data_IF_949304549736
#
_entry.id   IF_949304549736
#
_cell.length_a   1.000
_cell.length_b   1.000
_cell.length_c   1.000
_cell.angle_alpha   90.00
_cell.angle_beta   90.00
_cell.angle_gamma   90.00
#
_symmetry.space_group_name_H-M   'P 1'
#
loop_
_entity.id
_entity.type
_entity.pdbx_description
1 polymer ?
#
# COMPACT_ATOMS: atom_id res chain seq x y z
N UNK A 1 -6.82 1.24 13.30
CA UNK A 1 -7.79 1.20 11.63
C UNK A 1 -6.33 0.85 10.75
N UNK A 2 -6.85 0.12 10.18
CA UNK A 2 -5.36 -0.08 9.37
C UNK A 2 -5.84 0.32 7.74
N UNK A 3 -4.91 0.24 6.93
CA UNK A 3 -5.48 0.85 5.94
C UNK A 3 -4.90 -0.31 4.61
N UNK A 4 -5.66 -1.13 3.64
CA UNK A 4 -5.61 -1.69 2.84
C UNK A 4 -5.75 -1.34 1.55
N UNK A 5 -4.73 -1.54 0.52
CA UNK A 5 -4.78 -1.84 -0.92
C UNK A 5 -5.93 -3.01 -1.45
N UNK A 6 -6.92 -2.46 -2.12
CA UNK A 6 -7.94 -3.22 -2.61
C UNK A 6 -7.78 -2.76 -4.18
N UNK A 7 -7.87 -4.09 -4.93
CA UNK A 7 -7.79 -4.65 -6.29
C UNK A 7 -9.56 -4.89 -6.81
N UNK A 8 -9.91 -4.25 -7.80
CA UNK A 8 -11.71 -5.20 -8.20
C UNK A 8 -10.53 -5.63 -9.53
N UNK A 9 -10.72 -7.34 -9.25
CA UNK A 9 -10.50 -7.87 -10.84
C UNK A 9 -10.79 -7.48 -12.48
N UNK A 10 -12.74 -7.61 -12.24
CA UNK A 10 -13.12 -6.65 -13.00
C UNK A 10 -12.89 -5.16 -13.73
N UNK A 11 -12.34 -4.50 -13.57
CA UNK A 11 -12.15 -3.07 -14.07
C UNK A 11 -10.72 -2.89 -14.13
N UNK A 12 -9.85 -3.44 -13.10
CA UNK A 12 -8.59 -3.22 -12.91
C UNK A 12 -8.95 -2.01 -11.91
N UNK A 13 -9.38 -1.36 -10.97
CA UNK A 13 -9.93 -0.61 -10.73
C UNK A 13 -9.29 -0.74 -9.59
N UNK A 14 -8.02 -0.08 -8.32
CA UNK A 14 -7.39 -0.21 -7.50
C UNK A 14 -7.63 0.96 -6.41
N UNK A 15 -8.34 0.90 -5.38
CA UNK A 15 -8.83 2.27 -3.82
C UNK A 15 -8.04 1.39 -2.79
N UNK A 16 -8.24 2.59 -2.17
CA UNK A 16 -7.20 2.41 -0.33
C UNK A 16 -8.68 2.32 0.18
N UNK A 17 -8.52 1.22 1.17
CA UNK A 17 -9.97 1.58 2.38
C UNK A 17 -9.27 1.01 3.35
N UNK A 18 -9.51 1.80 4.52
CA UNK A 18 -9.63 1.12 6.34
C UNK A 18 -10.54 0.76 6.78
N UNK A 19 -10.07 -0.92 7.46
CA UNK A 19 -11.14 -1.54 8.32
C UNK A 19 -10.89 -1.39 9.39
N UNK A 20 -11.79 -1.44 10.53
CA UNK A 20 -11.53 -2.09 11.91
C UNK A 20 -10.79 -2.98 11.99
N UNK A 21 -11.37 -4.06 11.37
CA UNK A 21 -10.44 -5.12 12.05
C UNK A 21 -10.71 -6.06 10.82
N UNK A 22 -9.68 -7.50 10.50
CA UNK A 22 -9.48 -8.34 9.65
C UNK A 22 -10.63 -8.88 9.51
N UNK A 23 -11.80 -9.26 10.34
CA UNK A 23 -12.87 -9.62 10.12
C UNK A 23 -13.65 -8.79 9.07
N UNK A 24 -14.33 -7.75 9.33
CA UNK A 24 -14.71 -6.88 7.99
C UNK A 24 -14.26 -6.57 7.30
N UNK A 25 -12.96 -6.66 6.89
CA UNK A 25 -11.95 -6.97 5.55
C UNK A 25 -12.58 -8.30 4.87
N UNK A 26 -12.47 -9.10 5.21
CA UNK A 26 -13.07 -10.61 5.32
C UNK A 26 -14.26 -10.58 4.23
N UNK A 27 -15.18 -10.22 5.26
CA UNK A 27 -16.80 -10.16 5.10
C UNK A 27 -17.02 -9.22 3.65
N UNK A 28 -16.09 -7.83 4.03
CA UNK A 28 -16.74 -6.89 2.70
C UNK A 28 -16.15 -7.52 0.91
N UNK A 29 -14.75 -8.57 1.34
CA UNK A 29 -14.27 -9.00 0.49
C UNK A 29 -15.07 -10.31 -0.92
N UNK A 30 -15.85 -10.94 0.42
CA UNK A 30 -16.45 -11.66 0.31
C UNK A 30 -17.44 -11.24 -0.58
N UNK A 31 -18.51 -10.48 0.00
CA UNK A 31 -19.77 -9.71 -0.78
C UNK A 31 -19.40 -9.16 -1.95
N UNK A 32 -18.51 -8.21 -2.07
CA UNK A 32 -17.90 -7.44 -3.55
C UNK A 32 -16.98 -8.43 -4.79
N UNK A 33 -16.70 -9.72 -4.53
CA UNK A 33 -15.48 -10.14 -5.17
C UNK A 33 -14.40 -9.61 -5.56
N UNK A 34 -14.15 -8.26 -4.30
CA UNK A 34 -12.43 -7.73 -4.77
C UNK A 34 -11.66 -8.68 -3.85
N UNK A 35 -10.36 -8.23 -4.43
CA UNK A 35 -9.36 -8.94 -3.92
C UNK A 35 -8.26 -7.82 -2.80
N UNK A 36 -7.77 -8.32 -1.67
CA UNK A 36 -7.01 -7.31 -1.53
C UNK A 36 -5.80 -7.74 -1.60
N UNK A 37 -4.73 -6.69 -1.88
CA UNK A 37 -3.49 -6.43 -2.09
C UNK A 37 -2.28 -6.41 -1.05
N UNK A 38 -2.88 -6.15 -0.04
CA UNK A 38 -2.25 -6.03 1.31
C UNK A 38 -2.14 -4.88 2.31
N UNK A 39 -1.77 -4.89 3.54
CA UNK A 39 -1.76 -3.67 4.21
C UNK A 39 -0.80 -2.38 3.86
N UNK A 40 -1.18 -1.25 3.48
CA UNK A 40 -0.52 -0.10 3.26
C UNK A 40 -0.01 0.80 4.28
N UNK A 41 1.20 0.39 4.14
CA UNK A 41 2.35 0.95 6.08
C UNK A 41 2.67 2.07 5.23
N UNK A 42 2.56 3.55 5.76
CA UNK A 42 2.96 5.05 5.45
C UNK A 42 4.37 4.71 6.24
N UNK A 43 5.21 4.28 5.54
CA UNK A 43 6.88 4.67 5.90
C UNK A 43 7.49 5.37 5.35
N UNK A 44 7.93 6.78 6.34
CA UNK A 44 8.73 7.52 5.88
C UNK A 44 10.16 7.06 6.60
N UNK A 45 11.29 7.18 5.67
CA UNK A 45 12.26 6.72 6.02
C UNK A 45 13.16 7.79 7.05
N UNK A 46 13.65 7.44 8.31
CA UNK A 46 14.67 8.25 9.19
C UNK A 46 15.56 9.00 7.98
N UNK A 47 16.12 10.39 8.45
CA UNK A 47 17.02 10.83 7.59
C UNK A 47 18.28 10.19 7.74
N UNK A 48 18.72 9.48 8.54
CA UNK A 48 20.18 8.51 8.59
C UNK A 48 19.69 7.37 7.08
N UNK A 49 18.77 6.93 7.40
CA UNK A 49 18.47 5.90 6.11
C UNK A 49 18.61 6.69 4.47
N UNK A 50 17.72 8.02 4.25
CA UNK A 50 17.97 8.93 3.30
C UNK A 50 19.33 9.54 2.87
N UNK A 51 20.15 9.39 3.79
CA UNK A 51 21.53 10.21 3.38
C UNK A 51 22.51 8.80 3.48
N UNK A 52 21.86 7.63 3.68
CA UNK A 52 22.81 6.56 3.05
C UNK A 52 22.98 6.49 1.62
N UNK A 53 22.11 6.84 0.85
CA UNK A 53 21.88 6.71 -0.71
C UNK A 53 22.37 8.03 -1.78
N UNK A 54 23.12 9.26 -0.77
CA UNK A 54 23.33 9.91 -1.34
C UNK A 54 24.59 9.76 -2.76
N UNK A 55 25.36 8.79 -2.58
CA UNK A 55 25.74 8.00 -3.94
C UNK A 55 25.57 8.25 -5.05
N UNK A 56 24.28 7.29 -5.10
CA UNK A 56 23.22 6.91 -5.91
C UNK A 56 22.85 7.60 -6.52
N UNK A 57 21.99 8.70 -6.10
CA UNK A 57 21.60 10.00 -6.79
C UNK A 57 22.57 11.07 -7.66
N UNK A 58 24.27 10.56 -7.45
CA UNK A 58 25.03 11.29 -8.43
C UNK A 58 25.24 10.59 -9.25
N UNK A 59 24.22 10.00 -9.79
CA UNK A 59 24.13 9.04 -11.48
C UNK A 59 23.30 9.89 -12.52
N UNK A 60 22.36 10.47 -12.04
CA UNK A 60 21.27 11.07 -13.36
C UNK A 60 21.33 12.55 -13.79
N UNK A 61 22.72 12.84 -13.95
CA UNK A 61 23.40 14.07 -14.59
C UNK A 61 24.90 14.56 -15.00
N UNK A 62 26.03 13.46 -15.38
CA UNK A 62 26.97 13.31 -15.86
C UNK A 62 26.85 13.28 -17.64
#
# INVERSE_FOLDING_TARGET
MSKYTILNPNTGDVSSMKFGSKTQLIEWLAETGWECLGETENYLPTRHERMKNKEEFAGWGS
#
